data_IF_173990771298
#
_entry.id   IF_173990771298
#
_cell.length_a   1.000
_cell.length_b   1.000
_cell.length_c   1.000
_cell.angle_alpha   90.00
_cell.angle_beta   90.00
_cell.angle_gamma   90.00
#
_symmetry.space_group_name_H-M   'P 1'
#
loop_
_entity.id
_entity.type
_entity.pdbx_description
1 polymer ?
#
# COMPACT_ATOMS: atom_id res chain seq x y z
N UNK A 1 -20.76 34.42 -0.35
CA UNK A 1 -21.47 33.26 -1.00
C UNK A 1 -21.82 32.04 -0.28
N UNK A 2 -22.55 31.34 -1.07
CA UNK A 2 -23.21 30.50 -0.49
C UNK A 2 -22.44 29.11 -0.82
N UNK A 3 -21.82 28.65 -1.67
CA UNK A 3 -20.59 27.72 -2.26
C UNK A 3 -19.98 27.75 -1.51
N UNK A 4 -19.27 28.47 -1.28
CA UNK A 4 -17.53 28.50 -0.19
C UNK A 4 -17.95 28.11 1.36
N UNK A 5 -19.32 28.39 1.94
CA UNK A 5 -19.48 27.38 2.97
C UNK A 5 -19.44 26.01 2.32
N UNK A 6 -20.23 25.60 1.73
CA UNK A 6 -20.34 24.45 1.50
C UNK A 6 -19.23 23.47 1.29
N UNK A 7 -18.14 24.16 0.38
CA UNK A 7 -16.89 23.38 -0.20
C UNK A 7 -16.18 23.54 1.68
N UNK A 8 -16.25 24.48 2.67
CA UNK A 8 -15.34 24.12 3.69
C UNK A 8 -15.75 23.30 4.62
N UNK A 9 -17.49 23.17 4.53
CA UNK A 9 -17.67 21.72 5.13
C UNK A 9 -17.47 20.80 5.08
N UNK A 10 -17.33 20.23 3.70
CA UNK A 10 -17.25 18.89 2.96
C UNK A 10 -15.87 18.65 3.59
N UNK A 11 -14.64 19.44 3.45
CA UNK A 11 -13.12 19.39 3.94
C UNK A 11 -13.26 19.50 5.31
N UNK A 12 -14.30 20.41 6.14
CA UNK A 12 -14.23 19.95 7.53
C UNK A 12 -14.69 18.14 7.85
N UNK A 13 -15.42 17.73 7.34
CA UNK A 13 -15.74 16.33 7.43
C UNK A 13 -14.71 15.32 7.07
N UNK A 14 -14.17 15.82 6.37
CA UNK A 14 -13.12 14.99 5.82
C UNK A 14 -11.71 14.99 6.53
N UNK A 15 -11.55 16.26 7.25
CA UNK A 15 -10.74 16.12 8.28
C UNK A 15 -10.63 15.37 9.14
N UNK A 16 -12.67 15.15 9.68
CA UNK A 16 -13.18 14.41 10.93
C UNK A 16 -12.71 13.24 10.45
N UNK A 17 -12.85 12.42 9.22
CA UNK A 17 -12.52 10.99 8.78
C UNK A 17 -13.92 10.64 8.28
N UNK A 18 -15.13 11.75 8.29
CA UNK A 18 -16.36 11.21 8.03
C UNK A 18 -16.13 11.49 6.28
N UNK A 19 -15.78 10.53 5.86
CA UNK A 19 -15.32 10.39 4.18
C UNK A 19 -16.91 10.68 3.39
N UNK A 20 -17.68 9.62 4.00
CA UNK A 20 -19.42 9.53 3.61
C UNK A 20 -19.75 11.36 3.30
N UNK A 21 -19.99 11.77 4.80
CA UNK A 21 -20.58 12.48 4.94
C UNK A 21 -20.15 13.94 4.15
N UNK A 22 -18.88 13.62 3.72
CA UNK A 22 -18.11 14.57 3.40
C UNK A 22 -18.06 14.99 1.42
N UNK A 23 -18.30 13.42 1.34
CA UNK A 23 -18.23 13.24 -0.32
C UNK A 23 -19.85 13.68 -0.38
N UNK A 24 -20.93 13.65 0.47
CA UNK A 24 -21.87 14.40 -0.17
C UNK A 24 -22.35 15.44 -0.53
N UNK A 25 -21.56 16.57 0.70
CA UNK A 25 -21.21 18.16 0.31
C UNK A 25 -20.42 18.25 -0.96
N UNK A 26 -19.35 17.50 -1.49
CA UNK A 26 -18.50 17.61 -2.44
C UNK A 26 -19.53 17.21 -3.99
N UNK A 27 -20.40 16.06 -3.24
CA UNK A 27 -21.40 15.46 -4.82
C UNK A 27 -22.34 16.68 -4.99
N UNK A 28 -22.99 17.59 -4.22
CA UNK A 28 -23.64 18.68 -4.67
C UNK A 28 -23.00 19.75 -5.18
N UNK A 29 -21.49 19.95 -4.59
CA UNK A 29 -21.09 21.20 -5.77
C UNK A 29 -20.42 20.89 -6.92
N UNK A 30 -20.41 19.38 -7.24
CA UNK A 30 -20.01 18.71 -8.53
C UNK A 30 -21.38 18.92 -9.33
N UNK A 31 -22.60 18.92 -8.99
CA UNK A 31 -24.28 18.64 -10.02
C UNK A 31 -24.54 19.90 -9.84
N UNK A 32 -24.35 20.66 -9.22
CA UNK A 32 -25.61 22.09 -9.15
C UNK A 32 -24.54 23.65 -10.04
N UNK A 33 -23.05 23.57 -10.62
CA UNK A 33 -22.64 24.80 -10.96
C UNK A 33 -21.88 24.25 -12.10
N UNK A 34 -22.00 23.29 -12.81
CA UNK A 34 -21.08 23.05 -13.77
C UNK A 34 -19.59 23.04 -13.37
N UNK A 35 -19.05 23.06 -12.08
CA UNK A 35 -17.72 23.84 -12.05
C UNK A 35 -16.81 22.11 -11.57
N UNK A 36 -16.41 22.18 -12.84
CA UNK A 36 -14.39 21.56 -13.25
C UNK A 36 -14.04 22.16 -11.93
N UNK A 37 -14.00 21.98 -10.77
CA UNK A 37 -13.28 22.71 -9.71
C UNK A 37 -12.39 21.29 -9.38
N UNK A 38 -11.00 21.49 -9.26
CA UNK A 38 -10.38 20.68 -9.72
C UNK A 38 -10.09 20.10 -7.68
N UNK A 39 -10.63 21.25 -6.54
CA UNK A 39 -10.79 21.13 -5.81
C UNK A 39 -11.61 19.74 -5.40
N UNK A 40 -12.89 20.31 -6.06
CA UNK A 40 -13.92 19.34 -5.85
C UNK A 40 -13.96 17.62 -6.45
N UNK A 41 -12.91 18.00 -7.53
CA UNK A 41 -12.25 16.21 -7.80
C UNK A 41 -11.33 15.71 -7.26
N UNK A 42 -10.30 16.24 -6.33
CA UNK A 42 -9.70 16.44 -5.63
C UNK A 42 -9.94 15.73 -4.33
N UNK A 43 -11.08 16.27 -3.74
CA UNK A 43 -11.52 15.85 -2.37
C UNK A 43 -12.89 14.56 -2.55
N UNK A 44 -13.62 14.45 -3.72
CA UNK A 44 -14.39 13.25 -3.85
C UNK A 44 -13.23 12.22 -4.25
N UNK A 45 -12.54 12.49 -4.94
CA UNK A 45 -11.22 11.32 -5.06
C UNK A 45 -10.69 10.86 -3.90
N UNK A 46 -10.20 11.70 -3.40
CA UNK A 46 -9.43 11.05 -1.93
C UNK A 46 -10.61 10.36 -0.75
N UNK A 47 -12.27 10.89 -0.72
CA UNK A 47 -13.30 10.41 -0.26
C UNK A 47 -13.60 8.92 -0.97
N UNK A 48 -13.92 8.77 -2.00
CA UNK A 48 -13.80 7.29 -2.61
C UNK A 48 -12.32 6.38 -2.43
N UNK A 49 -11.37 7.21 -2.63
CA UNK A 49 -10.28 5.77 -1.99
C UNK A 49 -10.36 5.77 -0.55
N UNK A 50 -10.70 6.60 0.45
CA UNK A 50 -10.90 6.12 1.78
C UNK A 50 -12.25 5.19 2.31
N UNK A 51 -12.89 5.06 0.94
CA UNK A 51 -14.45 4.51 1.25
C UNK A 51 -14.10 3.08 0.78
N UNK A 52 -12.86 2.90 0.10
CA UNK A 52 -12.86 1.82 -0.95
C UNK A 52 -13.24 1.70 -1.93
N UNK A 53 -13.99 2.82 -2.64
CA UNK A 53 -14.91 2.86 -3.91
C UNK A 53 -13.57 3.17 -5.25
N UNK A 54 -12.86 2.01 -5.43
CA UNK A 54 -11.59 2.32 -6.02
C UNK A 54 -12.05 2.81 -7.78
N UNK A 55 -13.08 2.18 -8.09
CA UNK A 55 -12.70 2.91 -9.85
C UNK A 55 -13.65 4.35 -9.47
N UNK A 56 -14.51 5.06 -8.88
CA UNK A 56 -15.28 6.18 -8.74
C UNK A 56 -13.87 7.12 -7.80
N UNK A 57 -13.04 6.53 -7.51
CA UNK A 57 -11.85 7.46 -7.05
C UNK A 57 -10.89 7.45 -8.36
N UNK A 58 -10.67 6.74 -9.34
CA UNK A 58 -9.92 6.84 -10.17
C UNK A 58 -10.16 7.90 -10.94
N UNK A 59 -11.64 7.69 -11.33
CA UNK A 59 -12.16 9.02 -12.27
C UNK A 59 -11.78 10.36 -11.94
N UNK A 60 -11.82 10.43 -10.71
CA UNK A 60 -12.02 11.81 -10.08
C UNK A 60 -10.13 12.37 -9.83
N UNK A 61 -9.40 11.37 -9.54
CA UNK A 61 -7.71 11.56 -9.19
C UNK A 61 -7.09 11.63 -10.34
N UNK A 62 -7.57 10.84 -11.56
CA UNK A 62 -7.09 11.12 -13.06
C UNK A 62 -7.06 12.49 -13.47
N UNK A 63 -8.54 12.93 -13.39
CA UNK A 63 -9.21 14.43 -13.48
C UNK A 63 -7.98 15.29 -13.13
N UNK A 64 -7.65 15.31 -11.75
CA UNK A 64 -6.72 16.04 -10.84
C UNK A 64 -5.24 15.96 -11.44
N UNK A 65 -4.55 14.65 -11.55
CA UNK A 65 -3.49 14.33 -12.29
C UNK A 65 -3.20 14.92 -14.02
N UNK A 66 -4.49 14.64 -14.82
CA UNK A 66 -4.43 15.08 -16.02
C UNK A 66 -4.08 16.85 -16.12
N UNK A 67 -4.90 17.30 -15.33
CA UNK A 67 -5.06 19.06 -15.55
C UNK A 67 -3.60 19.83 -14.86
N UNK A 68 -2.82 18.91 -14.24
CA UNK A 68 -1.23 19.33 -13.50
C UNK A 68 -1.47 21.00 -13.14
N UNK A 69 -2.37 21.82 -12.08
CA UNK A 69 -2.19 22.60 -12.24
C UNK A 69 -1.44 22.74 -10.77
N UNK A 70 -1.97 21.89 -9.90
CA UNK A 70 -1.19 21.94 -8.42
C UNK A 70 -0.49 21.17 -8.20
N UNK A 71 0.50 21.08 -8.41
CA UNK A 71 2.03 20.35 -7.98
C UNK A 71 2.19 18.93 -6.96
N UNK A 72 1.57 19.39 -5.74
CA UNK A 72 1.86 18.71 -4.58
C UNK A 72 0.23 17.56 -4.59
N UNK A 73 -0.74 18.78 -4.83
CA UNK A 73 -1.73 17.49 -5.02
C UNK A 73 -1.62 16.37 -6.12
N UNK A 74 -1.23 16.56 -7.49
CA UNK A 74 -0.92 16.04 -8.32
C UNK A 74 0.19 14.87 -7.64
N UNK A 75 1.15 14.97 -7.32
CA UNK A 75 2.10 13.86 -6.24
C UNK A 75 1.26 13.30 -5.62
N UNK A 76 0.41 14.03 -4.61
CA UNK A 76 -0.63 12.49 -3.90
C UNK A 76 -1.28 12.14 -4.72
N UNK A 77 -2.14 12.38 -5.43
CA UNK A 77 -2.99 11.68 -6.39
C UNK A 77 -2.27 10.78 -7.11
N UNK A 78 -1.38 10.78 -7.37
CA UNK A 78 -0.25 9.94 -8.52
C UNK A 78 -0.17 9.13 -7.33
N UNK A 79 0.06 8.95 -5.89
CA UNK A 79 0.97 7.81 -4.86
C UNK A 79 -0.58 6.93 -4.70
N UNK A 80 -1.77 7.82 -4.55
CA UNK A 80 -3.17 6.89 -4.47
C UNK A 80 -3.66 6.29 -5.76
N UNK A 81 -3.40 6.40 -6.31
CA UNK A 81 -3.70 6.32 -8.42
C UNK A 81 -2.29 4.84 -8.21
N UNK A 82 -1.47 5.13 -7.73
CA UNK A 82 -0.64 3.79 -7.52
C UNK A 82 -0.77 2.51 -7.35
N UNK A 83 -1.65 3.08 -5.38
CA UNK A 83 -2.00 2.08 -4.52
C UNK A 83 -3.37 1.97 -4.69
N UNK A 84 -4.08 1.89 -5.30
CA UNK A 84 -5.33 1.72 -5.90
C UNK A 84 -5.04 0.60 -7.30
N UNK A 85 -4.45 1.30 -8.35
CA UNK A 85 -3.49 0.29 -9.05
C UNK A 85 -3.06 -0.97 -8.86
N UNK A 86 -2.14 -0.94 -7.99
CA UNK A 86 -1.51 -2.10 -7.78
C UNK A 86 -2.94 -3.03 -6.69
N UNK A 87 -3.40 -2.69 -6.03
CA UNK A 87 -4.64 -3.17 -5.44
C UNK A 87 -5.49 -3.81 -6.60
N UNK A 88 -5.56 -3.53 -7.04
CA UNK A 88 -6.76 -4.01 -8.37
C UNK A 88 -6.23 -4.47 -9.44
N UNK A 89 -4.71 -5.17 -9.34
CA UNK A 89 -4.02 -5.50 -9.89
C UNK A 89 -3.22 -5.28 -11.31
N UNK A 90 -3.86 -3.89 -11.64
CA UNK A 90 -3.44 -3.17 -12.75
C UNK A 90 -1.94 -2.36 -12.52
N UNK A 91 -0.57 -3.60 -12.14
CA UNK A 91 0.81 -3.42 -12.32
C UNK A 91 1.23 -2.81 -12.51
N UNK A 92 0.85 -2.42 -14.44
CA UNK A 92 1.67 -1.84 -15.13
C UNK A 92 1.12 0.00 -15.32
N UNK A 93 0.10 0.21 -14.50
CA UNK A 93 -0.53 1.16 -14.48
C UNK A 93 -0.15 2.06 -12.83
N UNK A 94 0.02 1.03 -12.42
CA UNK A 94 1.03 1.68 -10.37
C UNK A 94 2.38 2.14 -10.51
N UNK A 95 3.06 0.90 -11.72
CA UNK A 95 4.16 1.13 -12.16
C UNK A 95 4.67 2.81 -12.97
N UNK A 96 3.74 3.13 -13.66
CA UNK A 96 3.04 4.33 -14.98
C UNK A 96 4.10 5.61 -13.56
N UNK A 97 2.52 5.24 -12.56
CA UNK A 97 2.85 6.27 -11.67
C UNK A 97 3.51 6.83 -10.62
N UNK A 98 4.12 5.37 -10.03
CA UNK A 98 5.17 5.48 -9.09
C UNK A 98 6.64 6.25 -9.71
N UNK A 99 6.63 6.01 -11.59
CA UNK A 99 7.99 6.30 -12.26
C UNK A 99 7.54 8.00 -12.25
N UNK A 100 6.49 8.40 -12.67
CA UNK A 100 6.10 9.62 -12.67
C UNK A 100 6.18 10.56 -11.29
N UNK A 101 6.04 9.87 -9.98
CA UNK A 101 7.02 10.55 -9.00
C UNK A 101 8.28 10.70 -8.82
N UNK A 102 9.03 9.66 -9.18
CA UNK A 102 10.04 9.93 -9.05
C UNK A 102 10.74 10.96 -10.59
N UNK A 103 10.56 11.04 -11.25
CA UNK A 103 10.56 11.85 -12.26
C UNK A 103 10.78 13.25 -12.34
N UNK A 104 9.26 13.64 -11.22
CA UNK A 104 9.03 14.86 -10.10
C UNK A 104 9.77 15.13 -9.04
N UNK A 105 10.89 14.27 -8.81
CA UNK A 105 12.01 14.13 -7.41
C UNK A 105 11.88 14.04 -6.49
N UNK A 106 10.19 13.35 -6.65
CA UNK A 106 9.22 12.90 -4.96
C UNK A 106 9.99 11.18 -5.12
N UNK A 107 10.73 11.32 -3.53
CA UNK A 107 11.74 10.20 -3.85
C UNK A 107 10.91 9.55 -2.44
N UNK A 108 10.32 9.82 -1.87
CA UNK A 108 10.31 8.83 -0.53
C UNK A 108 10.09 7.64 0.02
N UNK A 109 11.12 6.83 0.71
CA UNK A 109 11.17 5.85 1.05
C UNK A 109 9.48 5.12 0.48
N UNK A 110 8.59 5.21 0.72
CA UNK A 110 7.24 4.89 0.18
C UNK A 110 6.94 4.62 -1.06
N UNK A 111 7.53 5.27 -1.91
CA UNK A 111 7.22 5.77 -3.77
C UNK A 111 8.26 3.77 -4.10
N UNK A 112 9.36 3.79 -3.41
CA UNK A 112 10.96 2.78 -3.78
C UNK A 112 9.89 1.83 -3.68
N UNK A 113 9.59 1.80 -2.08
CA UNK A 113 8.41 0.48 -1.70
C UNK A 113 7.69 -0.35 -2.05
N UNK A 114 6.85 0.67 -2.80
CA UNK A 114 5.59 0.18 -3.34
C UNK A 114 6.05 0.15 -5.00
N UNK A 115 7.18 0.36 -5.47
CA UNK A 115 7.91 -0.09 -7.22
C UNK A 115 8.25 -1.29 -6.66
N UNK A 116 8.97 -1.59 -5.70
CA UNK A 116 9.24 -3.45 -4.92
C UNK A 116 8.48 -3.96 -5.20
N UNK A 117 7.31 -3.95 -4.43
CA UNK A 117 6.12 -4.91 -4.54
C UNK A 117 5.36 -5.03 -6.09
N UNK A 118 5.64 -3.65 -6.95
CA UNK A 118 4.85 -3.86 -8.26
C UNK A 118 5.98 -4.78 -9.18
N UNK A 119 7.74 -4.53 -8.67
CA UNK A 119 8.42 -5.04 -9.53
C UNK A 119 8.28 -6.47 -8.87
N UNK A 120 8.04 -7.33 -8.04
CA UNK A 120 7.90 -8.46 -7.15
C UNK A 120 6.78 -8.96 -7.97
N UNK A 121 5.51 -8.61 -8.22
CA UNK A 121 4.35 -8.63 -8.66
C UNK A 121 4.78 -8.86 -10.44
N UNK A 122 5.48 -8.55 -10.72
CA UNK A 122 5.89 -8.76 -11.92
C UNK A 122 6.93 -9.57 -12.63
N UNK A 123 7.22 -10.44 -11.43
CA UNK A 123 8.33 -11.47 -11.67
C UNK A 123 9.64 -11.03 -11.75
N UNK A 124 10.13 -9.36 -11.58
CA UNK A 124 11.44 -8.70 -11.42
C UNK A 124 11.95 -8.61 -10.52
N UNK A 125 12.45 -9.64 -9.69
CA UNK A 125 13.11 -9.90 -8.55
C UNK A 125 14.71 -8.80 -8.32
N UNK A 126 15.32 -9.05 -9.54
CA UNK A 126 16.01 -8.30 -9.51
C UNK A 126 15.92 -6.40 -9.35
N UNK A 127 14.90 -5.77 -9.69
CA UNK A 127 14.18 -4.82 -9.62
C UNK A 127 13.94 -4.61 -8.34
N UNK A 128 13.12 -5.46 -7.67
CA UNK A 128 12.36 -5.47 -6.58
C UNK A 128 13.48 -5.52 -5.09
N UNK A 129 14.66 -6.17 -5.09
CA UNK A 129 15.43 -6.01 -4.38
C UNK A 129 15.89 -4.32 -4.41
N UNK A 130 16.65 -4.28 -5.79
CA UNK A 130 17.40 -2.73 -5.82
C UNK A 130 16.09 -1.69 -4.72
N UNK A 131 14.69 -1.37 -5.45
CA UNK A 131 13.84 -0.98 -4.91
C UNK A 131 13.85 -0.52 -3.33
N UNK A 132 13.49 -2.19 -2.84
CA UNK A 132 13.70 -2.03 -1.53
C UNK A 132 14.97 -2.00 -0.87
N UNK A 133 16.13 -1.73 -1.52
CA UNK A 133 17.58 -1.43 -0.57
C UNK A 133 17.58 0.52 -1.04
N UNK A 134 16.60 1.01 -2.10
CA UNK A 134 16.71 1.95 -2.12
C UNK A 134 15.61 2.80 -0.88
N UNK A 135 14.67 2.02 -1.16
CA UNK A 135 14.06 2.61 0.12
C UNK A 135 14.20 2.87 1.83
N UNK A 136 14.91 1.27 1.92
CA UNK A 136 15.97 1.59 3.40
C UNK A 136 17.14 2.17 3.54
N UNK A 137 17.93 2.66 2.09
CA UNK A 137 18.67 3.88 2.50
C UNK A 137 17.72 5.25 2.68
N UNK A 138 16.33 5.16 2.15
CA UNK A 138 16.06 6.80 2.26
C UNK A 138 15.32 6.41 3.53
N UNK A 139 14.79 5.34 4.10
CA UNK A 139 14.26 5.47 5.74
C UNK A 139 14.68 3.81 6.11
N UNK A 140 15.69 3.98 7.20
CA UNK A 140 16.26 2.10 7.17
C UNK A 140 14.48 1.75 8.62
N UNK A 141 14.34 2.54 8.49
CA UNK A 141 13.10 2.06 9.39
C UNK A 141 11.34 2.05 9.19
N UNK A 142 11.66 2.02 7.54
CA UNK A 142 10.50 1.99 6.99
C UNK A 142 9.91 0.35 6.61
N UNK A 143 8.62 0.14 7.96
CA UNK A 143 8.04 -1.14 7.75
C UNK A 143 7.76 -1.85 5.97
N UNK A 144 7.31 -1.24 5.96
CA UNK A 144 6.83 -2.07 4.03
C UNK A 144 8.03 -2.27 3.83
N UNK A 145 9.35 -1.43 3.56
CA UNK A 145 10.32 -2.04 2.51
C UNK A 145 11.10 -3.10 3.94
N UNK A 146 11.33 -3.16 5.02
CA UNK A 146 11.90 -3.91 5.91
C UNK A 146 11.06 -5.39 5.59
N UNK A 147 10.12 -5.39 5.53
CA UNK A 147 8.85 -6.03 5.99
C UNK A 147 8.96 -6.95 4.25
N UNK A 148 9.20 -6.52 3.05
CA UNK A 148 9.29 -6.71 1.72
C UNK A 148 10.27 -7.19 1.46
N UNK A 149 11.48 -6.63 2.07
CA UNK A 149 12.59 -7.15 1.40
C UNK A 149 13.06 -8.75 2.13
N UNK A 150 12.48 -8.59 3.74
CA UNK A 150 12.68 -9.85 4.15
C UNK A 150 11.65 -11.20 3.55
N UNK A 151 10.65 -10.93 3.17
CA UNK A 151 10.03 -11.39 2.53
C UNK A 151 10.35 -12.28 1.15
N UNK A 152 10.75 -11.50 0.36
CA UNK A 152 11.28 -11.79 -0.73
C UNK A 152 12.61 -12.26 -0.94
N UNK A 153 13.50 -12.16 0.38
CA UNK A 153 14.87 -12.79 0.45
C UNK A 153 14.20 -14.18 1.04
N UNK A 154 13.04 -14.54 1.85
CA UNK A 154 12.70 -16.04 2.18
C UNK A 154 12.57 -16.24 0.90
N UNK A 155 11.41 -16.21 0.23
CA UNK A 155 10.79 -17.05 -1.15
C UNK A 155 11.61 -17.44 -1.88
N UNK A 156 13.11 -16.45 -2.39
CA UNK A 156 14.21 -16.81 -3.19
C UNK A 156 15.34 -17.78 -2.38
N UNK A 157 15.05 -18.25 -0.92
CA UNK A 157 16.41 -18.69 -0.47
C UNK A 157 17.27 -18.07 -0.42
N UNK A 158 17.18 -16.63 -0.01
CA UNK A 158 18.37 -15.77 -0.05
C UNK A 158 18.84 -15.33 1.37
N UNK A 159 20.02 -15.88 1.92
CA UNK A 159 20.14 -14.70 2.89
C UNK A 159 19.16 -15.08 4.21
N UNK A 160 18.94 -16.03 4.70
CA UNK A 160 17.68 -16.56 5.20
C UNK A 160 17.98 -15.79 6.78
N UNK A 161 19.00 -15.02 6.95
CA UNK A 161 19.89 -14.56 8.89
C UNK A 161 19.14 -12.79 8.43
N UNK A 162 19.54 -12.84 7.52
CA UNK A 162 19.04 -11.22 7.25
C UNK A 162 17.59 -11.24 6.66
N UNK A 163 16.92 -11.79 5.65
CA UNK A 163 15.68 -11.74 5.93
C UNK A 163 14.97 -12.10 7.29
N UNK A 164 15.39 -12.78 8.33
CA UNK A 164 14.62 -13.19 9.62
C UNK A 164 15.01 -11.19 10.12
N UNK A 165 16.13 -10.84 10.18
CA UNK A 165 16.05 -9.67 10.95
C UNK A 165 15.49 -8.29 10.58
N UNK A 166 15.43 -8.43 9.11
CA UNK A 166 14.48 -7.73 8.38
C UNK A 166 12.60 -8.19 8.96
N UNK A 167 12.40 -8.97 9.33
CA UNK A 167 10.75 -8.84 9.30
C UNK A 167 10.49 -9.10 10.73
N UNK A 168 11.72 -9.03 11.54
CA UNK A 168 11.78 -8.90 13.15
C UNK A 168 11.68 -7.33 13.25
N UNK A 169 12.12 -7.04 12.84
CA UNK A 169 12.04 -5.35 13.19
C UNK A 169 10.92 -5.01 12.51
N UNK A 170 10.42 -5.42 11.18
CA UNK A 170 9.42 -5.01 11.14
C UNK A 170 7.86 -5.05 11.88
N UNK A 171 8.19 -6.07 12.53
CA UNK A 171 7.12 -6.55 13.43
C UNK A 171 7.32 -6.14 14.46
N UNK A 172 8.35 -5.60 15.11
CA UNK A 172 8.44 -4.52 16.16
C UNK A 172 7.65 -3.50 16.13
N UNK A 173 8.27 -3.13 15.09
CA UNK A 173 7.49 -2.16 14.29
C UNK A 173 5.77 -1.91 14.16
N UNK A 174 5.29 -2.41 13.78
CA UNK A 174 3.85 -3.03 13.36
C UNK A 174 3.76 -4.52 13.57
N UNK A 175 2.93 -4.54 15.19
CA UNK A 175 2.72 -6.06 16.24
C UNK A 175 1.47 -6.56 15.38
N UNK A 176 0.76 -5.56 14.83
CA UNK A 176 -0.55 -6.22 14.77
C UNK A 176 -0.69 -6.05 13.10
N UNK A 177 0.55 -6.14 12.68
CA UNK A 177 0.03 -6.26 11.07
C UNK A 177 0.02 -7.47 10.57
N UNK A 178 -1.10 -8.12 9.81
CA UNK A 178 -0.90 -9.32 9.11
C UNK A 178 0.13 -9.76 8.61
N UNK A 179 0.05 -9.03 7.43
CA UNK A 179 1.39 -8.84 6.69
C UNK A 179 3.26 -9.12 7.09
N UNK A 180 3.26 -8.35 8.47
CA UNK A 180 4.31 -8.12 9.21
C UNK A 180 4.92 -10.16 9.85
N UNK A 181 3.67 -10.22 10.39
CA UNK A 181 3.32 -11.64 11.18
C UNK A 181 3.48 -12.82 10.46
N UNK A 182 2.87 -12.92 9.37
CA UNK A 182 3.01 -13.28 7.92
C UNK A 182 4.12 -13.47 7.65
N UNK A 183 4.89 -12.78 7.04
CA UNK A 183 6.43 -12.70 6.59
C UNK A 183 7.57 -13.11 7.43
N UNK A 184 7.19 -12.46 8.70
CA UNK A 184 8.13 -13.46 9.80
C UNK A 184 7.85 -14.68 9.98
N UNK A 185 6.70 -15.60 9.63
CA UNK A 185 5.97 -17.07 10.15
C UNK A 185 6.72 -17.81 8.82
N UNK A 186 6.74 -16.96 7.75
CA UNK A 186 7.42 -17.40 6.52
C UNK A 186 8.95 -17.56 6.45
N UNK A 187 9.78 -16.89 6.61
CA UNK A 187 11.05 -16.73 7.18
C UNK A 187 11.50 -18.10 8.24
N UNK A 188 10.38 -17.78 9.23
CA UNK A 188 10.97 -19.27 10.14
C UNK A 188 10.61 -20.38 9.50
N UNK A 189 9.35 -20.42 8.85
CA UNK A 189 9.43 -21.41 8.13
C UNK A 189 10.53 -22.27 7.27
N UNK A 190 11.12 -21.53 6.83
CA UNK A 190 12.14 -21.50 5.71
C UNK A 190 13.57 -21.85 6.45
N UNK A 191 13.56 -21.00 7.73
CA UNK A 191 14.69 -21.57 8.22
C UNK A 191 14.36 -23.29 9.09
N UNK A 192 13.34 -23.68 8.89
CA UNK A 192 12.99 -25.03 9.69
C UNK A 192 12.35 -24.82 11.22
N UNK A 193 12.61 -24.27 11.45
CA UNK A 193 11.37 -23.78 12.92
C UNK A 193 10.28 -23.68 13.24
N UNK A 194 9.68 -24.73 12.54
CA UNK A 194 7.90 -24.84 12.51
C UNK A 194 7.13 -24.51 13.63
N UNK A 195 7.66 -24.37 14.98
CA UNK A 195 6.81 -24.17 15.87
C UNK A 195 6.60 -22.34 16.25
N UNK A 196 7.83 -21.82 15.84
CA UNK A 196 7.80 -20.30 15.40
C UNK A 196 7.24 -19.87 14.25
N UNK A 197 7.36 -20.64 13.09
CA UNK A 197 6.64 -20.54 11.61
C UNK A 197 4.59 -20.45 11.98
N UNK A 198 4.37 -21.63 12.93
CA UNK A 198 2.83 -21.81 12.87
C UNK A 198 2.42 -20.29 13.99
N UNK A 199 3.00 -20.33 15.14
CA UNK A 199 2.64 -19.62 16.31
C UNK A 199 2.57 -18.20 15.67
N UNK A 200 3.69 -17.12 14.39
CA UNK A 200 3.16 -16.26 13.86
C UNK A 200 2.02 -16.31 12.73
N UNK A 201 2.06 -17.37 12.17
CA UNK A 201 0.62 -17.43 11.34
C UNK A 201 -0.31 -17.53 11.74
N UNK A 202 -0.20 -18.15 13.18
CA UNK A 202 -2.08 -18.45 13.86
C UNK A 202 -1.67 -16.60 14.29
N UNK A 203 -0.75 -16.17 14.44
CA UNK A 203 -1.46 -14.13 15.48
C UNK A 203 -1.70 -13.67 13.68
N UNK A 204 -0.90 -13.83 12.23
CA UNK A 204 -1.50 -13.31 11.29
C UNK A 204 -3.24 -13.56 11.17
N UNK A 205 -3.18 -15.08 10.99
CA UNK A 205 -4.65 -15.40 10.49
C UNK A 205 -6.09 -14.92 11.78
N UNK A 206 -5.55 -14.34 12.63
CA UNK A 206 -6.35 -14.05 13.82
C UNK A 206 -6.45 -12.71 13.23
N UNK A 207 -5.44 -12.28 12.88
CA UNK A 207 -5.56 -10.66 12.12
C UNK A 207 -6.53 -10.43 10.64
N UNK A 208 -6.26 -11.53 10.03
CA UNK A 208 -7.08 -11.32 8.35
C UNK A 208 -7.14 -12.54 8.37
N UNK A 209 -7.86 -13.51 8.67
CA UNK A 209 -8.50 -14.90 8.59
C UNK A 209 -9.04 -14.87 6.84
N UNK A 210 -9.49 -14.06 6.07
CA UNK A 210 -9.83 -14.23 4.34
C UNK A 210 -8.71 -14.15 3.51
N UNK A 211 -7.51 -14.06 4.36
CA UNK A 211 -5.84 -14.39 3.55
C UNK A 211 -5.95 -15.59 3.13
N UNK A 212 -5.94 -15.80 1.83
CA UNK A 212 -5.39 -16.79 0.99
C UNK A 212 -3.65 -17.17 1.23
N UNK A 213 -2.98 -16.54 1.26
CA UNK A 213 -1.71 -16.26 1.31
C UNK A 213 -1.03 -16.65 2.81
N UNK A 214 -1.60 -15.86 3.68
CA UNK A 214 -1.44 -16.90 5.38
C UNK A 214 -2.08 -18.47 5.18
N UNK A 215 -3.15 -18.93 4.70
CA UNK A 215 -3.75 -19.87 4.49
C UNK A 215 -3.18 -21.01 4.02
N UNK A 216 -2.13 -20.30 3.05
CA UNK A 216 -1.15 -21.19 2.12
C UNK A 216 -0.24 -21.58 3.19
N UNK A 217 0.38 -20.48 3.86
CA UNK A 217 1.84 -20.50 4.55
C UNK A 217 1.62 -21.47 6.03
N UNK A 218 0.35 -21.53 6.33
CA UNK A 218 0.26 -22.50 7.85
C UNK A 218 -0.19 -23.39 7.07
N UNK A 219 -0.45 -24.10 5.51
CA UNK A 219 -0.59 -25.15 5.46
C UNK A 219 0.61 -25.66 4.58
N UNK A 220 1.79 -24.84 4.77
CA UNK A 220 3.24 -25.42 3.76
C UNK A 220 3.95 -25.85 5.55
N UNK A 221 3.53 -25.26 6.48
CA UNK A 221 4.34 -25.55 7.81
C UNK A 221 3.25 -27.04 8.39
N UNK A 222 2.23 -27.39 8.24
CA UNK A 222 1.84 -28.34 8.75
C UNK A 222 1.86 -29.90 7.91
N UNK A 223 1.97 -29.16 7.16
CA UNK A 223 2.62 -30.98 5.85
C UNK A 223 4.24 -30.78 5.99
N UNK A 224 4.39 -30.14 6.50
CA UNK A 224 6.15 -30.29 6.44
C UNK A 224 6.69 -30.77 7.99
N UNK A 225 6.18 -30.19 9.04
CA UNK A 225 5.86 -30.03 10.31
C UNK A 225 5.78 -31.42 11.14
N UNK A 226 4.75 -32.25 10.47
CA UNK A 226 3.97 -33.35 10.79
C UNK A 226 5.02 -34.87 10.18
N UNK A 227 6.12 -34.45 9.18
CA UNK A 227 6.88 -35.54 8.58
C UNK A 227 8.44 -35.64 9.36
N UNK A 228 8.46 -34.84 10.57
CA UNK A 228 9.62 -34.94 11.62
C UNK A 228 9.31 -36.01 13.01
#
# INVERSE_FOLDING_TARGET
>A
MPDSNVLSQGIEFYNQKKYSDALTFFLALSSETGADSLDVAYYLGLCYAKLSRYEDSLLYLEQVVTAGKDEERVLQCRLILAVIYSLSGRKRLAAFELNKLLEAEYKPASVYAALAFVAWEQSDTKKCLDYYEKSLDADPENVTALNGMGYVLACEDKDLTKALSFCKKAVKASPNSAACLDSLGWVYYKLGLYDDAKKYLEMAEAIDGNSEEIANHIKSVVLDGDKR
#
